data_IF_777550475539
#
_entry.id   IF_777550475539
#
_cell.length_a   1.000
_cell.length_b   1.000
_cell.length_c   1.000
_cell.angle_alpha   90.00
_cell.angle_beta   90.00
_cell.angle_gamma   90.00
#
_symmetry.space_group_name_H-M   'P 1'
#
loop_
_entity.id
_entity.type
_entity.pdbx_description
1 polymer ?
#
# COMPACT_ATOMS: atom_id res chain seq x y z
N UNK A 1 -2.99 -18.94 3.36
CA UNK A 1 -3.09 -17.20 3.25
C UNK A 1 -3.56 -16.45 4.28
N UNK A 2 -2.83 -15.43 5.41
CA UNK A 2 -3.11 -14.64 5.81
C UNK A 2 -4.13 -14.12 6.38
N UNK A 3 -5.28 -13.88 7.13
CA UNK A 3 -6.59 -13.30 7.22
C UNK A 3 -6.23 -12.07 6.59
N UNK A 4 -7.32 -11.89 5.72
CA UNK A 4 -7.05 -10.63 5.26
C UNK A 4 -7.39 -9.55 6.08
N UNK A 5 -7.17 -8.13 6.29
CA UNK A 5 -7.24 -7.13 7.53
C UNK A 5 -6.64 -7.40 8.61
N UNK A 6 -5.53 -8.12 8.56
CA UNK A 6 -4.74 -8.49 9.99
C UNK A 6 -3.98 -7.73 10.60
N UNK A 7 -3.18 -6.58 9.46
CA UNK A 7 -2.49 -5.36 9.52
C UNK A 7 -3.51 -4.14 10.45
N UNK A 8 -4.87 -4.29 9.90
CA UNK A 8 -5.40 -3.07 10.35
C UNK A 8 -5.95 -3.66 11.43
N UNK A 9 -6.44 -4.83 12.20
CA UNK A 9 -6.87 -5.27 13.56
C UNK A 9 -5.61 -4.76 14.49
N UNK A 10 -4.61 -5.23 14.04
CA UNK A 10 -3.48 -5.31 14.51
C UNK A 10 -2.95 -3.75 14.74
N UNK A 11 -3.84 -2.95 14.43
CA UNK A 11 -3.47 -1.28 14.51
C UNK A 11 -1.82 -0.70 14.00
N UNK A 12 -1.61 -1.57 12.70
CA UNK A 12 -0.32 -0.86 12.33
C UNK A 12 -0.83 0.09 11.14
N UNK A 13 -0.01 0.81 11.10
CA UNK A 13 -0.17 2.24 10.32
C UNK A 13 0.62 1.93 8.62
N UNK A 14 0.28 1.22 8.07
CA UNK A 14 0.64 1.00 6.78
C UNK A 14 0.11 1.98 5.71
N UNK A 15 1.05 1.95 5.06
CA UNK A 15 0.55 3.13 3.49
C UNK A 15 -0.47 2.69 3.39
N UNK A 16 -1.02 1.65 2.94
CA UNK A 16 -2.86 1.25 2.86
C UNK A 16 -3.81 2.41 4.00
N UNK A 17 -3.73 1.91 5.23
CA UNK A 17 -4.31 1.79 6.19
C UNK A 17 -3.87 3.78 6.76
N UNK A 18 -2.73 4.27 6.20
CA UNK A 18 -2.61 5.33 6.28
C UNK A 18 -3.31 6.47 5.52
N UNK A 19 -3.32 5.94 4.03
CA UNK A 19 -4.63 6.89 2.77
C UNK A 19 -5.68 6.26 2.93
N UNK A 20 -6.01 5.29 3.77
CA UNK A 20 -7.39 4.89 4.18
C UNK A 20 -8.20 6.02 5.23
N UNK A 21 -7.23 6.59 6.44
CA UNK A 21 -7.79 7.31 7.00
C UNK A 21 -7.58 8.64 6.52
N UNK A 22 -6.74 9.19 5.83
CA UNK A 22 -6.83 10.36 4.90
C UNK A 22 -7.88 10.40 3.79
N UNK A 23 -8.12 9.78 3.29
CA UNK A 23 -9.37 9.62 2.11
C UNK A 23 -10.83 9.04 2.57
N UNK A 24 -11.43 8.32 3.25
CA UNK A 24 -12.24 8.05 4.18
C UNK A 24 -13.01 9.25 4.51
N UNK A 25 -14.45 9.01 4.20
CA UNK A 25 -15.35 9.89 5.07
C UNK A 25 -16.43 9.47 5.38
N UNK A 26 -16.80 10.39 6.72
CA UNK A 26 -18.43 9.86 7.31
C UNK A 26 -18.44 8.47 7.64
N UNK A 27 -19.62 7.70 7.57
CA UNK A 27 -19.70 6.68 8.66
C UNK A 27 -18.26 5.62 8.06
N UNK A 28 -17.87 5.32 6.44
CA UNK A 28 -16.46 4.86 6.57
C UNK A 28 -15.00 5.01 7.26
N UNK A 29 -14.69 6.21 7.30
CA UNK A 29 -14.09 6.74 8.54
C UNK A 29 -14.03 6.54 9.93
N UNK A 30 -15.56 6.22 10.74
CA UNK A 30 -15.42 6.14 11.67
C UNK A 30 -15.65 4.15 11.74
N UNK A 31 -16.21 3.55 10.41
CA UNK A 31 -15.67 2.29 10.66
C UNK A 31 -14.15 1.73 11.17
N UNK A 32 -13.32 2.50 10.31
CA UNK A 32 -11.58 2.30 10.05
C UNK A 32 -11.01 2.59 11.66
N UNK A 33 -11.75 4.03 12.36
CA UNK A 33 -11.60 4.06 13.00
C UNK A 33 -11.85 3.17 14.26
N UNK A 34 -12.75 2.50 14.69
CA UNK A 34 -13.48 1.24 15.00
C UNK A 34 -12.86 -0.30 15.27
N UNK A 35 -12.31 -0.58 13.95
CA UNK A 35 -11.52 -1.71 13.47
C UNK A 35 -10.02 -1.27 14.04
N UNK A 36 -9.47 -0.25 13.14
CA UNK A 36 -8.06 -0.15 13.89
C UNK A 36 -7.57 -0.45 15.05
N UNK A 37 -6.37 -1.51 15.39
CA UNK A 37 -6.27 -1.70 16.60
C UNK A 37 -6.89 -2.61 17.63
N UNK A 38 -8.21 -3.12 16.75
CA UNK A 38 -9.11 -3.68 17.55
C UNK A 38 -9.04 -5.36 17.24
N UNK A 39 -8.37 -5.86 18.01
CA UNK A 39 -7.85 -7.40 17.80
C UNK A 39 -9.60 -8.06 18.09
N UNK A 40 -10.22 -7.48 18.85
CA UNK A 40 -12.00 -7.90 18.90
C UNK A 40 -12.93 -7.71 18.05
N UNK A 41 -12.42 -7.11 16.77
CA UNK A 41 -13.47 -6.18 15.60
C UNK A 41 -14.00 -7.77 15.03
N UNK A 42 -15.19 -7.68 14.69
CA UNK A 42 -15.95 -8.91 14.02
C UNK A 42 -15.56 -9.06 12.41
N UNK A 43 -15.45 -9.82 11.82
CA UNK A 43 -15.05 -10.49 10.80
C UNK A 43 -16.37 -9.80 9.83
N UNK A 44 -17.22 -9.43 9.97
CA UNK A 44 -18.23 -8.47 8.87
C UNK A 44 -17.70 -6.96 9.14
N UNK A 45 -17.09 -6.39 10.28
CA UNK A 45 -16.53 -5.06 10.39
C UNK A 45 -15.04 -5.19 9.43
N UNK A 46 -14.13 -5.99 9.91
CA UNK A 46 -13.00 -5.82 9.13
C UNK A 46 -13.45 -6.06 7.62
N UNK A 47 -14.16 -7.10 7.11
CA UNK A 47 -14.29 -7.30 5.64
C UNK A 47 -15.08 -5.95 5.00
N UNK A 48 -16.57 -5.27 5.72
CA UNK A 48 -16.54 -4.24 5.09
C UNK A 48 -15.47 -2.48 5.54
N UNK A 49 -14.05 -2.26 6.93
CA UNK A 49 -13.18 -2.19 6.32
C UNK A 49 -12.30 -2.35 5.44
N UNK A 50 -12.67 -3.18 4.81
CA UNK A 50 -11.05 -3.39 3.85
C UNK A 50 -12.04 -2.96 2.47
N UNK A 51 -13.60 -2.89 2.52
CA UNK A 51 -14.15 -2.09 1.03
C UNK A 51 -14.14 -0.87 1.16
N UNK A 52 -14.17 -0.18 2.32
CA UNK A 52 -13.70 0.92 3.04
C UNK A 52 -12.58 1.81 1.99
N UNK A 53 -11.77 0.63 2.03
CA UNK A 53 -10.02 1.27 1.70
C UNK A 53 -10.78 0.83 0.70
N UNK A 54 -10.91 0.15 -0.41
CA UNK A 54 -10.78 0.28 -1.87
C UNK A 54 -11.69 1.15 -2.32
N UNK A 55 -12.72 1.19 -1.68
CA UNK A 55 -13.64 2.53 -2.59
C UNK A 55 -12.90 3.53 -1.62
N UNK A 56 -12.75 4.50 -1.04
CA UNK A 56 -12.08 5.81 -0.80
C UNK A 56 -10.75 6.02 -1.75
N UNK A 57 -10.40 4.99 -2.44
CA UNK A 57 -9.51 5.19 -3.46
C UNK A 57 -7.83 4.95 -3.06
N UNK A 58 -7.91 4.40 -1.46
CA UNK A 58 -6.47 4.15 -0.45
C UNK A 58 -5.87 3.10 -1.39
N UNK A 59 -5.74 2.25 -2.13
CA UNK A 59 -5.30 1.11 -2.77
C UNK A 59 -4.55 2.27 -4.19
N UNK A 60 -5.47 2.95 -4.71
CA UNK A 60 -4.69 3.99 -5.75
C UNK A 60 -3.58 4.51 -5.54
N UNK A 61 -3.88 5.22 -4.13
CA UNK A 61 -2.71 6.05 -3.17
C UNK A 61 -1.15 5.70 -3.67
N UNK A 62 -1.41 4.69 -2.68
CA UNK A 62 -0.20 3.70 -2.58
C UNK A 62 0.12 3.33 -4.17
N UNK A 63 -0.35 2.48 -4.98
CA UNK A 63 -0.21 2.28 -6.34
C UNK A 63 0.85 3.32 -6.94
N UNK A 64 0.26 4.69 -6.80
CA UNK A 64 0.31 5.85 -7.70
C UNK A 64 2.14 6.30 -6.53
N UNK A 65 2.06 5.93 -5.33
CA UNK A 65 3.50 6.27 -4.62
C UNK A 65 4.90 5.05 -5.36
N UNK A 66 3.72 4.05 -5.88
CA UNK A 66 4.77 2.82 -5.77
C UNK A 66 5.40 3.30 -7.19
N UNK A 67 4.58 3.56 -8.22
CA UNK A 67 4.83 4.42 -9.71
C UNK A 67 6.02 5.88 -10.02
N UNK A 68 5.57 6.48 -8.86
CA UNK A 68 6.37 7.41 -8.35
C UNK A 68 8.31 7.16 -8.03
N UNK A 69 8.36 6.31 -6.84
CA UNK A 69 9.40 5.69 -6.49
C UNK A 69 10.12 4.39 -7.38
N UNK A 70 9.48 4.46 -8.42
CA UNK A 70 9.79 3.20 -9.83
C UNK A 70 10.48 4.32 -10.56
N UNK A 71 9.64 5.41 -10.63
CA UNK A 71 10.12 6.45 -11.87
C UNK A 71 11.52 7.03 -11.12
N UNK A 72 11.50 7.21 -9.93
CA UNK A 72 12.62 8.31 -9.41
C UNK A 72 13.96 7.47 -9.09
N UNK A 73 13.61 5.70 -9.10
CA UNK A 73 14.37 4.47 -8.58
C UNK A 73 15.66 4.80 -10.44
N UNK A 74 14.02 4.80 -11.74
CA UNK A 74 15.05 4.67 -12.77
C UNK A 74 15.97 5.94 -13.53
N UNK A 75 15.18 7.11 -12.97
CA UNK A 75 16.33 7.79 -13.25
C UNK A 75 17.39 8.39 -12.29
N UNK A 76 17.43 7.61 -11.42
CA UNK A 76 18.54 7.77 -10.08
C UNK A 76 19.97 7.09 -10.89
N UNK A 77 19.13 5.76 -11.79
CA UNK A 77 20.20 4.51 -12.36
C UNK A 77 20.72 5.09 -13.34
N UNK A 78 20.07 6.14 -14.66
CA UNK A 78 20.69 6.88 -15.54
C UNK A 78 21.73 7.98 -15.33
N UNK A 79 21.30 8.42 -14.28
CA UNK A 79 22.22 9.31 -13.49
C UNK A 79 23.81 9.11 -13.11
N UNK A 80 23.38 8.41 -12.85
CA UNK A 80 24.72 7.51 -11.61
C UNK A 80 25.97 7.06 -13.04
N UNK A 81 27.10 7.12 -12.12
CA UNK A 81 28.08 6.58 -12.97
C UNK A 81 28.66 4.92 -12.69
N UNK A 82 27.41 3.95 -12.56
CA UNK A 82 27.62 2.36 -12.79
C UNK A 82 27.91 2.08 -13.44
N UNK A 83 28.51 0.84 -13.72
CA UNK A 83 29.15 0.20 -14.99
C UNK A 83 27.48 -0.33 -15.58
N UNK A 84 27.73 -0.30 -16.76
CA UNK A 84 26.22 -0.70 -18.12
C UNK A 84 25.51 -2.11 -17.18
N UNK A 85 26.76 -3.39 -16.75
CA UNK A 85 26.09 -4.60 -16.06
C UNK A 85 25.54 -4.33 -14.25
N UNK A 86 25.89 -3.13 -13.39
CA UNK A 86 25.16 -2.92 -12.14
C UNK A 86 24.01 -2.12 -12.88
N UNK A 87 23.97 -1.13 -13.89
CA UNK A 87 22.93 -0.66 -14.08
C UNK A 87 21.67 -1.30 -14.73
N UNK A 88 21.41 -2.54 -15.26
CA UNK A 88 21.19 -3.50 -15.73
C UNK A 88 20.54 -4.58 -14.74
N UNK A 89 21.48 -4.68 -13.42
CA UNK A 89 21.35 -5.56 -12.88
C UNK A 89 19.51 -4.59 -11.89
N UNK A 90 20.14 -3.76 -11.13
CA UNK A 90 19.16 -2.84 -10.84
C UNK A 90 18.13 -2.52 -11.30
N UNK A 91 17.99 -1.90 -12.70
CA UNK A 91 16.43 -1.79 -13.70
C UNK A 91 15.78 -2.76 -13.73
N UNK A 92 16.81 -4.57 -13.64
CA UNK A 92 15.85 -5.73 -13.81
C UNK A 92 15.12 -5.78 -12.12
N UNK A 93 15.96 -5.36 -11.19
CA UNK A 93 15.44 -5.18 -9.76
C UNK A 93 13.85 -4.20 -9.40
N UNK A 94 14.16 -3.33 -10.06
CA UNK A 94 13.13 -2.50 -10.24
C UNK A 94 11.98 -2.60 -10.49
N UNK A 95 11.73 -3.14 -11.69
CA UNK A 95 10.89 -3.77 -12.72
C UNK A 95 10.12 -5.18 -12.00
N UNK A 96 11.17 -5.67 -10.94
CA UNK A 96 11.17 -6.96 -10.72
C UNK A 96 9.68 -6.68 -8.63
N UNK A 97 10.12 -5.66 -8.19
CA UNK A 97 9.86 -5.18 -7.62
C UNK A 97 8.19 -4.40 -7.30
N UNK A 98 8.44 -3.13 -8.34
CA UNK A 98 7.13 -3.24 -8.91
C UNK A 98 5.82 -4.18 -9.48
N UNK A 99 6.88 -4.98 -10.09
CA UNK A 99 5.89 -6.21 -10.89
C UNK A 99 5.50 -6.60 -9.59
N UNK A 100 3.98 -6.83 -9.36
CA UNK A 100 3.01 -7.55 -8.63
C UNK A 100 1.77 -8.14 -9.44
N UNK A 101 2.25 -9.67 -9.36
CA UNK A 101 0.98 -10.71 -10.03
C UNK A 101 -0.67 -9.66 -9.08
N UNK A 102 -1.46 -9.67 -10.41
CA UNK A 102 -3.11 -9.44 -9.92
C UNK A 102 -3.51 -11.01 -9.53
#
# INVERSE_FOLDING_TARGET
GKPAGNDLTAGKRTPLVLAGFRRARGKGHRLLKRVHGNTQASPADVSRAIEVLEKCGAREVVEQRIGELEAEARAALEMGGLRRAGQELLAGAVSALAARRS
#
